data_IF_160644353877
#
_entry.id   IF_160644353877
#
_cell.length_a   1.000
_cell.length_b   1.000
_cell.length_c   1.000
_cell.angle_alpha   90.00
_cell.angle_beta   90.00
_cell.angle_gamma   90.00
#
_symmetry.space_group_name_H-M   'P 1'
#
loop_
_entity.id
_entity.type
_entity.pdbx_description
1 polymer ?
#
# COMPACT_ATOMS: atom_id res chain seq x y z
N UNK A 1 5.25 -12.45 80.38
CA UNK A 1 5.80 -11.43 79.77
C UNK A 1 6.84 -12.06 78.68
N UNK A 2 7.64 -13.27 78.42
CA UNK A 2 8.20 -13.46 77.69
C UNK A 2 7.85 -14.16 76.70
N UNK A 3 6.59 -15.35 76.45
CA UNK A 3 5.62 -15.82 75.66
C UNK A 3 4.89 -14.34 74.65
N UNK A 4 4.81 -13.32 74.79
CA UNK A 4 4.40 -12.63 73.72
C UNK A 4 5.37 -11.65 72.72
N UNK A 5 6.48 -12.14 73.09
CA UNK A 5 8.11 -11.47 72.84
C UNK A 5 8.11 -12.43 71.59
N UNK A 6 8.20 -13.63 72.09
CA UNK A 6 7.91 -14.63 71.00
C UNK A 6 7.57 -14.87 69.87
N UNK A 7 6.34 -14.56 69.99
CA UNK A 7 5.24 -14.80 68.68
C UNK A 7 5.71 -13.42 68.22
N UNK A 8 5.64 -12.48 68.55
CA UNK A 8 6.44 -10.98 67.53
C UNK A 8 7.40 -11.38 67.12
N UNK A 9 8.64 -12.21 67.83
CA UNK A 9 9.82 -12.08 66.68
C UNK A 9 9.64 -13.57 65.17
N UNK A 10 8.54 -14.60 66.20
CA UNK A 10 8.08 -15.43 65.11
C UNK A 10 7.45 -14.88 63.59
N UNK A 11 6.36 -13.83 63.97
CA UNK A 11 5.46 -13.34 63.13
C UNK A 11 6.69 -12.10 62.61
N UNK A 12 7.48 -11.84 62.73
CA UNK A 12 8.45 -11.09 62.06
C UNK A 12 9.70 -11.78 61.10
N UNK A 13 9.85 -12.55 61.30
CA UNK A 13 10.98 -13.93 60.60
C UNK A 13 9.76 -14.42 59.82
N UNK A 14 8.74 -14.57 59.68
CA UNK A 14 7.76 -15.33 58.67
C UNK A 14 7.90 -14.22 57.85
N UNK A 15 7.75 -12.65 58.38
CA UNK A 15 7.07 -11.98 57.04
C UNK A 15 8.48 -11.53 55.86
N UNK A 16 9.55 -11.23 56.94
CA UNK A 16 10.93 -11.38 55.63
C UNK A 16 11.16 -12.68 54.92
N UNK A 17 11.12 -13.46 55.94
CA UNK A 17 11.17 -15.11 54.63
C UNK A 17 10.21 -14.67 53.42
N UNK A 18 8.99 -14.50 53.63
CA UNK A 18 8.16 -14.23 52.87
C UNK A 18 8.22 -13.24 51.64
N UNK A 19 8.92 -11.76 52.12
CA UNK A 19 9.55 -10.93 51.18
C UNK A 19 11.08 -11.27 50.58
N UNK A 20 11.95 -12.17 51.26
CA UNK A 20 13.01 -12.41 50.47
C UNK A 20 12.60 -13.51 48.94
N UNK A 21 11.30 -14.35 49.63
CA UNK A 21 10.68 -15.43 49.10
C UNK A 21 10.47 -14.67 47.46
N UNK A 22 9.74 -13.19 47.15
CA UNK A 22 8.65 -12.73 46.31
C UNK A 22 10.27 -11.88 45.88
N UNK A 23 11.06 -11.18 46.82
CA UNK A 23 12.02 -10.77 46.16
C UNK A 23 12.80 -11.73 44.82
N UNK A 24 12.84 -12.69 45.47
CA UNK A 24 13.85 -13.96 44.85
C UNK A 24 13.38 -14.73 43.39
N UNK A 25 11.83 -14.03 43.38
CA UNK A 25 10.84 -14.98 42.67
C UNK A 25 10.85 -13.94 41.32
N UNK A 26 10.85 -12.16 41.86
CA UNK A 26 10.56 -11.30 40.77
C UNK A 26 11.94 -11.27 39.99
N UNK A 27 12.88 -11.38 40.58
CA UNK A 27 14.37 -11.08 40.14
C UNK A 27 14.82 -12.27 39.14
N UNK A 28 14.37 -13.24 39.15
CA UNK A 28 14.38 -14.35 38.35
C UNK A 28 13.41 -14.77 36.95
N UNK A 29 12.11 -13.83 37.47
CA UNK A 29 11.69 -13.45 36.21
C UNK A 29 11.57 -12.38 35.26
N UNK A 30 12.49 -11.44 36.14
CA UNK A 30 13.05 -10.36 35.19
C UNK A 30 14.69 -10.95 34.18
N UNK A 31 15.22 -11.64 34.96
CA UNK A 31 16.21 -12.21 34.73
C UNK A 31 15.81 -13.30 33.02
N UNK A 32 14.95 -13.77 33.39
CA UNK A 32 13.67 -14.72 32.15
C UNK A 32 13.55 -13.77 31.50
N UNK A 33 12.95 -12.78 31.74
CA UNK A 33 12.56 -11.98 30.20
C UNK A 33 13.82 -10.99 29.73
N UNK A 34 15.20 -10.71 30.39
CA UNK A 34 16.09 -10.03 29.20
C UNK A 34 16.75 -11.39 28.67
N UNK A 35 16.53 -12.65 28.78
CA UNK A 35 17.05 -13.79 28.32
C UNK A 35 16.40 -14.29 26.88
N UNK A 36 15.14 -13.34 26.18
CA UNK A 36 15.25 -13.60 25.21
C UNK A 36 15.52 -12.61 24.45
N UNK A 37 17.16 -12.88 24.71
CA UNK A 37 17.98 -13.17 23.18
C UNK A 37 16.90 -13.50 22.25
N UNK A 38 17.10 -12.98 21.32
CA UNK A 38 16.75 -13.34 19.51
C UNK A 38 17.57 -14.30 19.51
N UNK A 39 17.27 -15.57 19.83
CA UNK A 39 17.86 -16.55 19.57
C UNK A 39 17.98 -16.79 17.97
N UNK A 40 18.94 -15.99 17.42
CA UNK A 40 19.14 -16.37 16.03
C UNK A 40 18.77 -18.12 15.99
N UNK A 41 17.47 -18.12 15.16
CA UNK A 41 17.11 -19.53 15.12
C UNK A 41 17.67 -20.09 13.92
N UNK A 42 18.81 -21.62 14.16
CA UNK A 42 19.78 -22.27 13.21
C UNK A 42 19.29 -21.92 12.47
N UNK A 43 19.89 -21.34 11.43
CA UNK A 43 19.53 -21.08 10.31
C UNK A 43 19.59 -22.59 9.34
N UNK A 44 18.54 -22.90 8.78
CA UNK A 44 18.89 -23.80 8.34
C UNK A 44 19.68 -24.21 7.33
N UNK A 45 20.61 -24.81 6.39
CA UNK A 45 21.53 -25.25 5.65
C UNK A 45 20.39 -23.99 3.92
N UNK A 46 19.40 -24.06 4.01
CA UNK A 46 18.64 -23.81 2.87
C UNK A 46 17.57 -22.26 3.23
N UNK A 47 18.16 -21.80 4.18
CA UNK A 47 17.66 -20.30 4.40
C UNK A 47 18.56 -19.03 4.23
N UNK A 48 17.73 -18.32 2.69
CA UNK A 48 18.20 -17.42 2.28
C UNK A 48 17.76 -15.73 2.68
N UNK A 49 19.02 -15.78 3.72
CA UNK A 49 18.61 -14.09 3.79
C UNK A 49 18.53 -13.42 2.36
N UNK A 50 17.56 -12.43 2.01
CA UNK A 50 17.72 -11.63 1.11
C UNK A 50 18.51 -10.22 1.30
N UNK A 51 19.99 -9.97 0.92
CA UNK A 51 20.55 -8.71 1.21
C UNK A 51 20.04 -7.84 0.23
N UNK A 52 20.35 -6.47 0.49
CA UNK A 52 20.20 -5.14 -0.74
C UNK A 52 19.37 -4.53 -0.14
N UNK A 53 19.95 -3.22 -0.15
CA UNK A 53 19.13 -1.71 -0.03
C UNK A 53 17.85 -2.17 -1.69
N UNK A 54 16.21 -1.87 -0.89
CA UNK A 54 15.10 -1.17 -1.87
C UNK A 54 15.75 -0.85 -2.95
N UNK A 55 15.33 -1.10 -4.42
CA UNK A 55 15.91 0.02 -5.42
C UNK A 55 14.30 -0.16 -6.41
N UNK A 56 14.16 1.26 -6.62
CA UNK A 56 13.11 1.22 -7.39
C UNK A 56 13.74 1.41 -8.60
N UNK A 57 12.89 0.53 -9.38
CA UNK A 57 13.31 0.47 -11.14
C UNK A 57 12.36 2.00 -11.37
N UNK A 58 12.78 3.20 -11.91
CA UNK A 58 12.01 4.35 -13.02
C UNK A 58 11.86 3.83 -14.22
N UNK A 59 10.63 3.86 -14.92
CA UNK A 59 10.79 3.77 -16.52
C UNK A 59 9.91 4.94 -17.08
N UNK A 60 10.89 5.93 -17.69
CA UNK A 60 10.42 7.25 -18.06
C UNK A 60 9.82 6.37 -19.86
N UNK A 61 8.88 6.54 -20.35
CA UNK A 61 7.69 6.23 -21.28
C UNK A 61 7.27 7.16 -22.17
N UNK A 62 7.35 7.57 -23.46
CA UNK A 62 6.22 8.27 -24.24
C UNK A 62 4.88 8.24 -23.85
N UNK A 63 4.93 9.23 -23.27
CA UNK A 63 2.81 8.97 -23.28
C UNK A 63 2.51 8.23 -21.88
N UNK A 64 1.18 8.24 -21.88
CA UNK A 64 0.69 7.28 -21.10
C UNK A 64 0.19 5.60 -21.15
N UNK A 65 0.98 4.92 -20.29
CA UNK A 65 0.56 3.60 -20.84
C UNK A 65 -0.49 2.90 -20.34
N UNK A 66 -1.44 2.28 -21.05
CA UNK A 66 -2.92 1.54 -20.87
C UNK A 66 -2.31 0.23 -20.17
N UNK A 67 -3.01 0.07 -18.92
CA UNK A 67 -3.05 -1.18 -18.56
C UNK A 67 -4.27 -2.08 -18.77
N UNK A 68 -5.24 -1.37 -18.92
CA UNK A 68 -6.63 -2.05 -19.58
C UNK A 68 -7.76 -1.43 -19.68
N UNK A 69 -8.97 -1.80 -19.53
CA UNK A 69 -10.31 -0.63 -19.67
C UNK A 69 -11.27 -1.74 -18.56
N UNK A 70 -11.62 -0.66 -18.15
CA UNK A 70 -12.73 -0.68 -16.86
C UNK A 70 -13.95 -0.17 -16.77
N UNK A 71 -14.48 -0.25 -16.53
CA UNK A 71 -16.35 0.51 -16.30
C UNK A 71 -16.00 1.70 -15.11
N UNK A 72 -17.10 2.69 -15.70
CA UNK A 72 -16.86 4.22 -14.59
C UNK A 72 -18.20 3.80 -14.84
N UNK A 73 -18.59 4.99 -13.61
CA UNK A 73 -20.19 4.91 -13.04
C UNK A 73 -20.39 6.59 -13.37
N UNK A 74 -21.78 6.56 -14.06
CA UNK A 74 -21.82 7.87 -14.50
C UNK A 74 -23.02 8.72 -13.49
N UNK A 75 -23.15 9.88 -13.81
CA UNK A 75 -23.44 10.48 -12.62
C UNK A 75 -25.50 10.06 -12.60
N UNK A 76 -25.63 9.32 -13.61
CA UNK A 76 -27.26 8.66 -13.33
C UNK A 76 -27.31 6.97 -12.48
N UNK A 77 -25.93 6.67 -12.53
CA UNK A 77 -25.53 5.72 -11.57
C UNK A 77 -25.00 4.06 -12.73
N UNK A 78 -25.58 5.30 -14.31
CA UNK A 78 -25.07 3.74 -15.09
C UNK A 78 -23.40 3.29 -15.05
N UNK A 79 -22.97 2.36 -15.67
CA UNK A 79 -21.93 1.42 -15.23
C UNK A 79 -21.57 1.64 -17.09
N UNK A 80 -20.43 2.08 -17.30
CA UNK A 80 -20.17 2.08 -18.97
C UNK A 80 -18.71 2.21 -18.77
N UNK A 81 -18.60 1.67 -20.22
CA UNK A 81 -17.27 1.69 -20.48
C UNK A 81 -16.68 2.38 -21.94
N UNK A 82 -16.16 3.46 -21.91
CA UNK A 82 -16.40 4.32 -22.96
C UNK A 82 -14.77 4.04 -23.94
N UNK A 83 -13.85 3.23 -22.79
CA UNK A 83 -12.76 3.10 -24.03
C UNK A 83 -12.92 1.23 -24.49
N UNK A 84 -13.68 0.43 -24.55
CA UNK A 84 -14.11 -0.60 -24.35
C UNK A 84 -13.54 -0.71 -26.34
N UNK A 85 -13.17 -1.81 -26.71
CA UNK A 85 -12.77 -2.14 -28.01
C UNK A 85 -12.45 -1.09 -28.82
N UNK A 86 -11.61 0.21 -28.16
CA UNK A 86 -11.36 1.10 -28.74
C UNK A 86 -9.90 1.39 -28.35
N UNK A 87 -9.31 1.27 -26.87
CA UNK A 87 -8.07 1.07 -26.67
C UNK A 87 -7.61 -0.09 -26.22
N UNK A 88 -6.50 -1.01 -25.81
CA UNK A 88 -5.99 -1.95 -25.49
C UNK A 88 -4.97 -1.63 -24.48
N UNK A 89 -4.72 -2.69 -23.40
CA UNK A 89 -3.76 -2.83 -22.63
C UNK A 89 -2.34 -3.03 -23.56
N UNK A 90 -1.02 -2.33 -22.90
CA UNK A 90 -0.18 -2.06 -23.67
C UNK A 90 0.10 -0.91 -25.22
N UNK A 91 -1.44 0.07 -25.27
CA UNK A 91 -1.35 0.85 -26.18
C UNK A 91 -0.56 1.99 -24.78
N UNK A 92 0.24 3.06 -25.58
CA UNK A 92 0.45 4.20 -25.01
C UNK A 92 -0.66 5.43 -25.81
N UNK A 93 -0.75 6.22 -24.82
CA UNK A 93 -2.03 7.38 -24.66
C UNK A 93 -0.65 8.48 -25.42
N UNK A 94 -0.10 8.89 -26.79
CA UNK A 94 0.82 10.11 -26.76
C UNK A 94 0.10 11.62 -26.77
N UNK A 95 -0.79 12.00 -27.42
CA UNK A 95 -1.89 12.90 -27.63
C UNK A 95 -3.12 12.88 -27.36
N UNK A 96 -4.04 13.92 -26.92
CA UNK A 96 -4.94 14.04 -26.47
C UNK A 96 -5.47 15.36 -27.20
N UNK A 97 -6.70 15.23 -27.88
CA UNK A 97 -7.14 16.46 -28.93
C UNK A 97 -6.20 17.44 -29.48
N UNK A 98 -4.82 16.47 -30.34
CA UNK A 98 -3.92 17.29 -30.62
C UNK A 98 -3.11 17.86 -29.29
N UNK A 99 -2.92 17.81 -28.38
CA UNK A 99 -2.02 18.07 -27.20
C UNK A 99 -1.11 16.55 -27.11
N UNK A 100 0.24 16.68 -27.16
CA UNK A 100 0.81 15.52 -26.50
C UNK A 100 1.33 15.66 -24.93
N UNK A 101 1.25 14.20 -24.89
CA UNK A 101 0.70 14.04 -23.32
C UNK A 101 2.00 13.19 -22.58
N UNK A 102 2.73 13.39 -21.98
CA UNK A 102 3.60 13.04 -20.76
C UNK A 102 3.21 11.88 -19.67
N UNK A 103 2.29 12.83 -19.20
CA UNK A 103 2.23 11.62 -17.96
C UNK A 103 0.64 11.71 -17.51
N UNK A 104 0.09 10.50 -16.84
CA UNK A 104 -1.54 11.15 -16.24
C UNK A 104 -2.54 12.39 -15.84
N UNK A 105 -1.60 13.28 -15.45
CA UNK A 105 -1.79 14.52 -14.48
C UNK A 105 -2.21 15.08 -16.03
N UNK A 106 -1.53 15.58 -16.77
CA UNK A 106 -1.44 16.02 -18.04
C UNK A 106 -3.24 15.61 -18.54
N UNK A 107 -3.02 14.00 -18.81
CA UNK A 107 -4.39 13.80 -19.69
C UNK A 107 -5.23 14.26 -18.92
N UNK A 108 -5.73 13.60 -17.30
CA UNK A 108 -6.12 14.22 -16.34
C UNK A 108 -6.62 16.08 -16.87
N UNK A 109 -6.30 16.56 -16.86
CA UNK A 109 -6.24 18.23 -16.76
C UNK A 109 -7.15 18.40 -17.83
N UNK A 110 -6.67 17.36 -18.97
CA UNK A 110 -7.47 17.87 -20.51
C UNK A 110 -8.73 17.19 -20.14
N UNK A 111 -9.07 16.15 -19.91
CA UNK A 111 -10.31 15.50 -19.59
C UNK A 111 -10.96 16.51 -18.50
N UNK A 112 -10.81 16.62 -17.73
CA UNK A 112 -11.16 18.28 -16.77
C UNK A 112 -12.07 19.26 -17.64
N UNK A 113 -10.83 19.66 -18.55
CA UNK A 113 -11.37 20.80 -19.54
C UNK A 113 -12.29 20.57 -20.66
N UNK A 114 -12.39 19.00 -20.84
CA UNK A 114 -13.34 18.70 -22.07
C UNK A 114 -15.28 19.00 -22.07
N UNK A 115 -15.23 19.05 -20.85
CA UNK A 115 -16.88 19.49 -19.80
C UNK A 115 -17.94 17.81 -21.05
N UNK A 116 -17.24 16.45 -21.36
CA UNK A 116 -17.89 15.60 -21.80
C UNK A 116 -18.21 15.08 -23.07
N UNK A 117 -17.65 15.99 -23.95
CA UNK A 117 -17.90 16.05 -25.25
C UNK A 117 -16.58 15.29 -25.40
N UNK A 118 -16.52 14.56 -26.66
CA UNK A 118 -16.09 13.54 -26.97
C UNK A 118 -14.06 14.14 -27.49
N UNK A 119 -13.43 13.51 -27.33
CA UNK A 119 -12.22 13.16 -27.08
C UNK A 119 -11.72 12.43 -28.39
N UNK A 120 -10.50 12.88 -29.32
CA UNK A 120 -9.68 12.04 -29.99
C UNK A 120 -8.56 12.24 -28.94
N UNK A 121 -8.15 10.59 -29.38
CA UNK A 121 -6.95 9.65 -28.47
C UNK A 121 -5.91 9.59 -29.68
N UNK A 122 -4.58 10.01 -29.79
CA UNK A 122 -3.46 9.47 -30.37
C UNK A 122 -2.91 8.18 -29.69
N UNK A 123 -2.91 7.15 -30.07
CA UNK A 123 -2.20 5.89 -29.60
C UNK A 123 -1.20 5.03 -30.10
N UNK A 124 -0.01 5.00 -29.59
CA UNK A 124 1.05 4.19 -30.19
C UNK A 124 0.32 3.11 -29.89
N UNK A 125 0.47 1.78 -31.25
CA UNK A 125 0.05 0.35 -30.70
C UNK A 125 1.29 -0.14 -30.89
N UNK A 126 2.25 -1.13 -30.35
CA UNK A 126 3.82 -1.08 -31.32
C UNK A 126 4.64 -0.08 -31.94
N UNK A 127 3.94 -0.20 -33.07
CA UNK A 127 4.95 0.54 -34.03
C UNK A 127 4.16 1.66 -34.39
N UNK A 128 2.37 1.18 -34.68
CA UNK A 128 2.11 2.44 -35.55
C UNK A 128 1.19 3.11 -34.66
N UNK A 129 0.53 4.34 -34.97
CA UNK A 129 -0.14 5.25 -34.64
C UNK A 129 -1.49 5.02 -34.83
N UNK A 130 -2.48 5.23 -33.93
CA UNK A 130 -3.80 5.26 -34.69
C UNK A 130 -4.70 6.39 -33.92
N UNK A 131 -5.57 6.59 -34.44
CA UNK A 131 -6.41 7.86 -33.40
C UNK A 131 -7.52 6.90 -33.81
N UNK A 132 -8.19 7.36 -32.07
CA UNK A 132 -9.56 7.20 -31.56
C UNK A 132 -10.68 8.14 -31.01
N UNK A 133 -11.91 7.59 -31.04
CA UNK A 133 -12.93 8.68 -30.73
C UNK A 133 -12.74 8.18 -29.53
N UNK A 134 -13.22 9.08 -28.57
CA UNK A 134 -13.55 8.52 -27.01
C UNK A 134 -14.49 9.33 -26.17
N UNK A 135 -15.93 8.98 -26.21
CA UNK A 135 -16.75 10.14 -25.37
C UNK A 135 -16.36 9.51 -24.39
N UNK A 136 -15.96 10.63 -22.95
CA UNK A 136 -15.71 10.64 -21.35
C UNK A 136 -17.09 10.46 -20.64
N UNK A 137 -17.16 9.50 -19.80
CA UNK A 137 -18.39 9.64 -19.21
C UNK A 137 -17.69 10.44 -17.48
N UNK A 138 -18.90 11.46 -17.91
CA UNK A 138 -18.74 12.39 -16.10
C UNK A 138 -19.16 11.39 -15.14
N UNK A 139 -18.41 11.32 -13.94
CA UNK A 139 -18.45 10.74 -12.91
C UNK A 139 -19.55 11.58 -11.93
N UNK A 140 -19.78 11.12 -10.64
CA UNK A 140 -20.31 11.66 -9.33
C UNK A 140 -19.79 12.99 -9.38
N UNK A 141 -18.44 12.78 -9.03
CA UNK A 141 -17.66 13.69 -8.81
C UNK A 141 -17.16 14.98 -9.90
N UNK A 142 -18.20 15.21 -10.63
CA UNK A 142 -17.89 15.86 -11.87
C UNK A 142 -16.35 15.74 -12.68
N UNK A 143 -15.97 14.83 -12.53
CA UNK A 143 -14.75 14.47 -13.48
C UNK A 143 -14.94 13.50 -14.54
N UNK A 144 -14.34 13.99 -15.71
CA UNK A 144 -14.63 13.30 -17.16
C UNK A 144 -13.59 11.76 -16.66
N UNK A 145 -14.25 10.68 -16.95
CA UNK A 145 -13.03 9.37 -17.13
C UNK A 145 -13.07 9.17 -18.52
N UNK A 146 -12.16 7.94 -18.58
CA UNK A 146 -12.11 7.21 -19.80
C UNK A 146 -12.38 5.63 -19.75
N UNK A 147 -11.82 5.54 -18.45
CA UNK A 147 -11.98 3.88 -17.70
C UNK A 147 -10.97 3.27 -18.42
N UNK A 148 -9.91 3.65 -18.12
CA UNK A 148 -8.15 3.27 -18.84
C UNK A 148 -7.31 3.51 -17.56
#
# INVERSE_FOLDING_TARGET
MRKYWYRKCLIITLVFSVFFYTGYSVKEKMERNEKEEVSAGTVSDNTVIPGGMPIGIYLETEGVMVLGTEKVTGTDGERLEPARHLVKAGDYIVECNGTKIRDKKELQTILKTTDGTDVILKLRRDSEYLEVKVKPVRSKKNNCMLGI
#
